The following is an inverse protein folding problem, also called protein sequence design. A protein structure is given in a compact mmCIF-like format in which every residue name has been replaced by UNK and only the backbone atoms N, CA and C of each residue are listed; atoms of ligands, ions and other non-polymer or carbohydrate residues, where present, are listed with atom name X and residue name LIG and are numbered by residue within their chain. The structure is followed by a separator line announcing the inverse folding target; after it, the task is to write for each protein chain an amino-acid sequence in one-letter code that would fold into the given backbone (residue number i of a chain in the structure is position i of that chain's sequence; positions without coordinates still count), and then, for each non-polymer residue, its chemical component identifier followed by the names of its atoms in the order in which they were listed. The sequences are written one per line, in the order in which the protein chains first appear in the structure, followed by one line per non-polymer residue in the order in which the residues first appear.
data_IF_208900582761
#
_entry.id   IF_208900582761
#
_cell.length_a   1.000
_cell.length_b   1.000
_cell.length_c   1.000
_cell.angle_alpha   90.00
_cell.angle_beta   90.00
_cell.angle_gamma   90.00
#
_symmetry.space_group_name_H-M   'P 1'
#
loop_
_entity.id
_entity.type
_entity.pdbx_description
1 polymer ?
#
# COMPACT_ATOMS: atom_id res chain seq x y z
N UNK A 1 1.96 -13.84 7.77
CA UNK A 1 2.95 -12.94 8.14
C UNK A 1 1.81 -11.53 9.01
N UNK A 2 2.27 -10.28 9.66
CA UNK A 2 1.34 -9.78 10.25
C UNK A 2 1.44 -8.45 9.48
N UNK A 3 1.26 -8.47 8.24
CA UNK A 3 1.04 -7.45 7.14
C UNK A 3 -0.03 -6.15 7.37
N UNK A 4 -0.84 -7.20 7.89
CA UNK A 4 -2.02 -5.54 8.44
C UNK A 4 -1.45 -4.83 9.41
N UNK A 5 0.18 -4.73 10.00
CA UNK A 5 0.81 -4.22 10.60
C UNK A 5 1.12 -2.89 9.92
N UNK A 6 1.31 -3.44 8.22
CA UNK A 6 2.03 -2.36 7.39
C UNK A 6 1.06 -1.06 7.35
N UNK A 7 0.33 -1.36 7.11
CA UNK A 7 -0.92 -0.22 6.63
C UNK A 7 -1.65 0.44 7.95
N UNK A 8 -0.73 2.31 7.87
CA UNK A 8 -0.78 3.13 8.56
C UNK A 8 -2.22 3.51 9.28
N UNK A 9 -3.01 3.86 10.06
CA UNK A 9 -4.06 4.34 10.89
C UNK A 9 -5.70 4.03 10.13
N UNK A 10 -5.33 2.42 10.20
CA UNK A 10 -7.17 1.67 9.29
C UNK A 10 -7.16 0.95 10.37
N UNK A 11 -8.56 1.16 10.78
CA UNK A 11 -8.84 0.28 11.50
C UNK A 11 -9.69 -1.55 10.70
N UNK A 12 -9.43 -1.64 9.44
CA UNK A 12 -9.45 -2.41 8.22
C UNK A 12 -8.98 -3.72 9.17
N UNK A 13 -9.63 -4.80 8.77
CA UNK A 13 -9.64 -5.57 8.96
C UNK A 13 -8.42 -6.36 8.92
N UNK A 14 -7.30 -6.50 10.02
CA UNK A 14 -5.76 -6.94 9.83
C UNK A 14 -5.90 -8.10 9.00
N UNK A 15 -6.86 -9.10 9.35
CA UNK A 15 -7.43 -10.29 9.10
C UNK A 15 -7.47 -10.79 7.55
N UNK A 16 -7.66 -9.53 6.54
CA UNK A 16 -7.22 -9.55 5.17
C UNK A 16 -6.14 -9.70 4.88
N UNK A 17 -5.30 -8.67 5.50
CA UNK A 17 -3.92 -8.32 4.77
C UNK A 17 -2.72 -9.45 5.55
N UNK A 18 -2.97 -10.30 7.09
CA UNK A 18 -2.64 -11.64 7.39
C UNK A 18 -3.15 -12.60 6.57
N UNK A 19 -3.72 -12.57 5.77
CA UNK A 19 -4.31 -13.48 4.74
C UNK A 19 -3.02 -13.93 3.87
N UNK A 20 -2.39 -12.86 3.41
CA UNK A 20 -1.42 -13.27 2.46
C UNK A 20 -0.06 -13.75 2.97
N UNK A 21 0.46 -14.47 1.80
CA UNK A 21 1.42 -15.57 2.53
C UNK A 21 2.80 -15.05 2.30
N UNK A 22 2.24 -14.08 1.16
CA UNK A 22 3.78 -13.17 0.90
C UNK A 22 3.92 -11.74 0.76
N UNK A 23 4.91 -11.03 0.39
CA UNK A 23 4.89 -9.76 0.64
C UNK A 23 4.22 -9.24 -0.97
N UNK A 24 4.22 -9.75 -2.19
CA UNK A 24 4.14 -9.60 -3.49
C UNK A 24 2.58 -9.96 -3.49
N UNK A 25 2.02 -10.84 -2.73
CA UNK A 25 0.27 -11.26 -2.75
C UNK A 25 -0.28 -9.73 -1.83
N UNK A 26 0.39 -9.39 -0.98
CA UNK A 26 0.50 -8.26 -0.41
C UNK A 26 -0.04 -7.04 -0.56
N UNK A 27 1.16 -6.80 -1.58
CA UNK A 27 1.08 -5.96 -2.70
C UNK A 27 0.21 -5.84 -3.61
N UNK A 28 0.05 -6.61 -4.20
CA UNK A 28 -1.17 -6.71 -5.22
C UNK A 28 -2.79 -6.51 -4.88
N UNK A 29 -2.75 -6.92 -3.24
CA UNK A 29 -3.67 -7.00 -2.69
C UNK A 29 -4.39 -5.63 -1.94
N UNK A 30 -2.97 -4.62 -1.70
CA UNK A 30 -2.92 -3.71 -1.41
C UNK A 30 -3.22 -2.46 -2.59
N UNK A 31 -2.55 -2.88 -3.84
CA UNK A 31 -2.87 -1.84 -5.04
C UNK A 31 -4.73 -2.26 -5.40
N UNK A 32 -5.21 -2.96 -5.49
CA UNK A 32 -6.63 -3.12 -5.64
C UNK A 32 -7.59 -2.83 -5.12
N UNK A 33 -7.37 -2.93 -3.22
CA UNK A 33 -7.83 -2.01 -2.84
C UNK A 33 -7.86 -0.77 -2.28
N UNK A 34 -6.26 -0.56 -3.06
CA UNK A 34 -6.44 1.38 -3.03
C UNK A 34 -7.59 1.81 -3.97
N UNK A 35 -7.67 1.25 -5.24
CA UNK A 35 -8.52 1.73 -6.33
C UNK A 35 -9.92 1.54 -5.98
N UNK A 36 -10.17 0.26 -4.93
CA UNK A 36 -12.26 -0.01 -4.81
C UNK A 36 -12.46 0.56 -3.88
N UNK A 37 -11.09 1.49 -2.90
CA UNK A 37 -11.84 2.08 -1.77
C UNK A 37 -12.64 3.16 -1.80
N UNK A 38 -13.57 3.75 -1.25
CA UNK A 38 -14.06 4.85 -1.40
C UNK A 38 -13.72 5.56 -0.32
N UNK A 39 -13.68 5.13 0.88
CA UNK A 39 -12.95 6.28 2.13
C UNK A 39 -11.61 6.70 1.91
N UNK A 40 -11.25 8.05 1.80
CA UNK A 40 -9.97 8.94 1.43
C UNK A 40 -9.16 8.33 2.12
N UNK A 41 -9.26 8.30 3.94
CA UNK A 41 -8.84 7.95 4.57
C UNK A 41 -7.60 6.69 4.72
N UNK A 42 -9.01 5.36 4.15
CA UNK A 42 -8.36 4.53 4.25
C UNK A 42 -7.56 3.93 2.63
N UNK A 43 -7.89 4.95 1.55
CA UNK A 43 -7.21 4.93 0.42
C UNK A 43 -6.07 5.42 0.51
N UNK A 44 -5.77 6.61 1.27
CA UNK A 44 -4.47 7.19 1.41
C UNK A 44 -3.89 6.16 2.29
N UNK A 45 -4.40 5.53 3.17
CA UNK A 45 -3.02 4.37 3.74
C UNK A 45 -2.54 3.32 2.90
N UNK A 46 -3.70 3.01 2.21
CA UNK A 46 -3.25 2.34 1.15
C UNK A 46 -1.82 2.69 -0.12
N UNK A 47 -2.38 3.83 -0.63
CA UNK A 47 -1.52 4.73 -1.19
C UNK A 47 -0.09 4.93 -0.67
N UNK A 48 0.03 5.16 0.81
CA UNK A 48 1.09 5.00 1.39
C UNK A 48 2.14 4.01 1.24
N UNK A 49 1.66 2.74 1.55
CA UNK A 49 2.11 1.61 1.44
C UNK A 49 2.79 1.00 0.26
N UNK A 50 1.73 1.24 -0.84
CA UNK A 50 2.23 1.25 -2.33
C UNK A 50 3.32 2.42 -2.79
N UNK A 51 2.99 3.50 -2.33
CA UNK A 51 4.46 4.56 -2.64
C UNK A 51 5.98 4.09 -1.76
N UNK A 52 5.79 3.33 -0.69
CA UNK A 52 7.06 2.60 0.23
C UNK A 52 7.71 1.25 -0.89
N UNK A 53 6.82 0.37 -1.16
CA UNK A 53 6.81 -0.65 -1.95
C UNK A 53 7.75 0.15 -3.80
N UNK A 54 7.01 1.07 -3.76
CA UNK A 54 7.31 1.48 -5.47
C UNK A 54 8.93 2.17 -4.98
N UNK A 55 9.17 2.92 -4.04
CA UNK A 55 10.46 3.47 -3.76
C UNK A 55 11.40 2.57 -3.35
N UNK A 56 11.31 1.14 -2.46
CA UNK A 56 12.15 0.82 -1.65
C UNK A 56 12.39 -0.55 -2.33
N UNK A 57 11.14 -1.27 -2.88
CA UNK A 57 11.12 -2.98 -3.96
C UNK A 57 10.46 -2.76 -5.14
N UNK A 58 10.74 -1.79 -6.36
CA UNK A 58 10.58 -1.38 -7.33
C UNK A 58 10.36 -2.60 -8.31
N UNK A 59 11.02 -3.93 -8.24
CA UNK A 59 10.92 -5.44 -8.81
C UNK A 59 9.69 -5.81 -8.16
N UNK A 60 9.35 -5.80 -7.58
CA UNK A 60 7.85 -6.66 -7.08
C UNK A 60 6.14 -5.65 -8.39
N UNK A 61 6.93 -4.12 -8.05
CA UNK A 61 5.94 -4.11 -9.69
C UNK A 61 6.10 -4.09 -11.02
N UNK A 62 7.24 -4.76 -11.16
CA UNK A 62 7.88 -5.63 -12.85
C UNK A 62 6.74 -6.59 -13.62
N UNK A 63 5.84 -6.80 -12.74
CA UNK A 63 4.63 -7.93 -13.60
C UNK A 63 3.32 -7.17 -13.36
N UNK A 64 3.42 -6.27 -12.40
CA UNK A 64 1.94 -5.46 -12.62
C UNK A 64 1.97 -4.74 -13.90
N UNK A 65 0.33 -4.96 -14.21
CA UNK A 65 -0.28 -4.02 -15.02
C UNK A 65 -0.01 -2.64 -15.37
N UNK A 66 0.47 -1.91 -16.03
CA UNK A 66 0.84 -0.36 -16.20
C UNK A 66 0.05 0.58 -16.18
N UNK A 67 -1.49 0.49 -16.33
CA UNK A 67 -3.03 1.22 -16.13
C UNK A 67 -2.92 1.25 -14.77
N UNK A 68 -2.75 0.33 -14.10
CA UNK A 68 -3.15 0.03 -12.93
C UNK A 68 -1.99 0.84 -12.22
N UNK A 69 -0.74 1.27 -12.23
CA UNK A 69 0.42 1.73 -12.03
C UNK A 69 0.06 3.21 -12.34
N UNK A 70 -0.34 3.51 -13.08
CA UNK A 70 -0.64 4.83 -13.92
C UNK A 70 -1.81 5.44 -13.22
N UNK A 71 -2.63 4.75 -12.89
CA UNK A 71 -3.81 5.08 -12.11
C UNK A 71 -3.16 5.01 -10.43
N UNK A 72 -2.72 4.57 -10.07
CA UNK A 72 -2.62 4.83 -8.70
C UNK A 72 -1.28 6.41 -8.42
N UNK A 73 -0.15 6.15 -9.39
CA UNK A 73 0.40 7.31 -9.28
C UNK A 73 -0.57 8.77 -9.63
N UNK A 74 -1.45 8.90 -10.31
CA UNK A 74 -2.38 10.00 -10.68
C UNK A 74 -2.92 9.69 -9.05
N UNK A 75 -3.36 8.64 -8.60
CA UNK A 75 -4.26 8.84 -7.49
C UNK A 75 -3.39 9.20 -6.09
N UNK A 76 -1.89 9.39 -6.46
CA UNK A 76 -1.12 9.81 -5.32
C UNK A 76 -1.22 11.14 -5.27
N UNK A 77 -0.55 11.93 -6.87
CA UNK A 77 -0.62 13.21 -7.83
C UNK A 77 -1.64 14.23 -6.65
N UNK A 78 -2.71 13.89 -6.84
CA UNK A 78 -4.26 13.95 -6.13
C UNK A 78 -4.49 13.95 -4.69
N UNK A 79 -3.34 12.91 -4.15
CA UNK A 79 -3.70 12.98 -2.56
C UNK A 79 -3.22 14.34 -1.93
N UNK A 80 -3.61 14.26 -0.20
CA UNK A 80 -3.40 15.22 0.46
C UNK A 80 -1.46 15.11 0.78
N UNK A 81 -0.83 15.44 0.76
CA UNK A 81 0.81 15.74 1.06
C UNK A 81 0.90 15.42 2.79
N UNK A 82 -0.03 15.07 3.33
CA UNK A 82 0.17 14.22 4.04
C UNK A 82 -0.12 12.48 4.50
N UNK A 83 -0.03 11.82 2.97
CA UNK A 83 0.25 10.76 2.83
C UNK A 83 1.94 10.54 2.76
N UNK A 84 2.43 11.45 3.02
CA UNK A 84 4.12 11.41 2.64
C UNK A 84 4.59 10.88 3.93
N UNK A 85 4.15 11.54 4.76
CA UNK A 85 3.99 10.88 6.67
C UNK A 85 3.70 9.40 6.70
N UNK A 86 2.61 9.10 6.35
CA UNK A 86 2.27 7.79 6.24
C UNK A 86 3.06 6.72 5.15
N UNK A 87 3.39 7.20 4.33
CA UNK A 87 4.46 6.47 3.68
C UNK A 87 5.78 6.12 4.45
N UNK A 88 6.53 6.74 5.20
CA UNK A 88 7.53 6.57 6.21
C UNK A 88 7.00 5.47 7.29
N UNK A 89 6.11 5.55 7.91
CA UNK A 89 5.33 5.21 8.38
C UNK A 89 5.10 3.84 8.12
N UNK A 90 4.91 2.88 6.74
CA UNK A 90 4.34 2.04 6.10
C UNK A 90 6.12 1.58 5.77
N UNK A 91 7.18 2.02 5.45
CA UNK A 91 7.90 1.89 5.46
C UNK A 91 9.05 1.07 6.28
N UNK A 92 9.07 2.08 7.73
CA UNK A 92 9.21 1.67 9.02
C UNK A 92 8.71 0.06 9.42
N UNK A 93 7.51 0.27 9.12
CA UNK A 93 6.46 -1.01 9.27
C UNK A 93 7.45 -2.24 8.34
N UNK A 94 7.25 -2.13 7.34
CA UNK A 94 8.18 -3.14 6.36
C UNK A 94 9.34 -4.03 6.65
N UNK A 95 10.52 -3.16 6.99
CA UNK A 95 11.90 -2.98 7.83
C UNK A 95 11.38 -4.13 8.73
N UNK A 96 10.17 -4.18 9.52
CA UNK A 96 9.99 -4.97 10.83
C UNK A 96 9.18 -6.57 9.86
N UNK A 97 8.43 -6.39 8.95
CA UNK A 97 8.05 -7.96 8.71
C UNK A 97 8.83 -8.31 7.37
N UNK A 98 9.50 -7.80 6.93
CA UNK A 98 10.55 -8.07 6.00
C UNK A 98 11.56 -9.01 6.81
#
# INVERSE_FOLDING_TARGET
MKFGQIVPLTEVSAKDLDSCDNLQEFLEKIMVLAEKTTDLRTQQAYLSVYMAFRDHYPSYLEKTDKEILQNLNRMIEEADPKIIKLRRIALAALSKVA
#
